data_IF_529712755623
#
_entry.id   IF_529712755623
#
_cell.length_a   1.000
_cell.length_b   1.000
_cell.length_c   1.000
_cell.angle_alpha   90.00
_cell.angle_beta   90.00
_cell.angle_gamma   90.00
#
_symmetry.space_group_name_H-M   'P 1'
#
loop_
_entity.id
_entity.type
_entity.pdbx_description
1 polymer ?
#
# COMPACT_ATOMS: atom_id res chain seq x y z
N UNK A 1 -8.80 88.68 -0.37
CA UNK A 1 -10.39 87.97 -1.18
C UNK A 1 -10.42 86.93 -0.28
N UNK A 2 -11.61 86.55 0.64
CA UNK A 2 -11.47 85.82 1.45
C UNK A 2 -12.54 84.53 0.51
N UNK A 3 -11.67 83.24 0.39
CA UNK A 3 -11.95 82.65 0.03
C UNK A 3 -13.20 81.80 1.21
N UNK A 4 -14.10 81.36 -0.19
CA UNK A 4 -15.27 80.80 1.36
C UNK A 4 -14.78 78.97 1.06
N UNK A 5 -15.41 78.64 2.81
CA UNK A 5 -15.40 77.28 3.39
C UNK A 5 -15.48 76.39 2.66
N UNK A 6 -16.44 76.33 1.53
CA UNK A 6 -17.12 75.29 0.56
C UNK A 6 -15.93 75.16 0.21
N UNK A 7 -15.13 76.25 -1.02
CA UNK A 7 -13.98 75.85 -2.00
C UNK A 7 -12.77 74.78 -1.05
N UNK A 8 -12.60 75.41 0.16
CA UNK A 8 -11.78 74.96 1.04
C UNK A 8 -11.62 73.85 1.41
N UNK A 9 -13.03 73.00 1.67
CA UNK A 9 -13.36 71.67 1.99
C UNK A 9 -13.31 70.78 0.78
N UNK A 10 -13.43 71.03 -0.39
CA UNK A 10 -12.80 70.44 -1.11
C UNK A 10 -11.72 69.78 -2.19
N UNK A 11 -11.08 70.95 -1.46
CA UNK A 11 -10.01 71.38 -1.18
C UNK A 11 -8.81 70.37 -0.56
N UNK A 12 -9.39 70.12 0.89
CA UNK A 12 -8.59 69.41 2.10
C UNK A 12 -7.97 67.68 1.64
N UNK A 13 -8.48 67.30 0.82
CA UNK A 13 -8.25 65.92 1.01
C UNK A 13 -6.67 65.93 0.26
N UNK A 14 -6.91 66.97 -0.91
CA UNK A 14 -5.63 66.75 -1.86
C UNK A 14 -4.61 67.45 -1.11
N UNK A 15 -5.07 68.69 0.06
CA UNK A 15 -3.90 69.02 1.06
C UNK A 15 -3.51 68.20 1.87
N UNK A 16 -4.11 67.29 2.49
CA UNK A 16 -3.94 65.96 3.41
C UNK A 16 -3.02 65.32 2.57
N UNK A 17 -3.37 64.46 1.53
CA UNK A 17 -2.65 64.28 0.81
C UNK A 17 -1.18 64.64 0.22
N UNK A 18 -0.86 66.24 0.59
CA UNK A 18 0.31 66.81 -0.31
C UNK A 18 0.56 66.88 -1.74
N UNK A 19 -0.78 66.47 -2.19
CA UNK A 19 -0.75 66.98 -3.55
C UNK A 19 -1.64 67.90 -4.46
N UNK A 20 -1.63 68.93 -3.37
CA UNK A 20 -2.09 70.51 -3.79
C UNK A 20 -0.38 71.39 -4.21
N UNK A 21 -0.73 72.53 -5.09
CA UNK A 21 0.37 73.36 -5.18
C UNK A 21 0.63 74.38 -4.25
N UNK A 22 1.94 74.51 -4.23
CA UNK A 22 2.07 75.65 -2.92
C UNK A 22 1.56 77.06 -2.68
N UNK A 23 1.12 77.64 -3.98
CA UNK A 23 0.01 78.59 -4.02
C UNK A 23 -1.09 78.77 -3.05
N UNK A 24 -1.68 76.95 -3.57
CA UNK A 24 -2.80 76.30 -2.75
C UNK A 24 -2.74 76.12 -1.64
N UNK A 25 -1.36 75.48 -1.01
CA UNK A 25 -1.13 75.01 -0.01
C UNK A 25 -1.38 76.75 1.03
N UNK A 26 -0.58 77.83 0.95
CA UNK A 26 -0.38 79.17 1.70
C UNK A 26 -1.69 79.59 1.86
N UNK A 27 -2.61 79.58 0.88
CA UNK A 27 -4.45 79.77 0.81
C UNK A 27 -4.97 79.24 1.69
N UNK A 28 -4.95 77.75 1.72
CA UNK A 28 -5.02 77.05 2.72
C UNK A 28 -5.04 76.98 3.83
N UNK A 29 -3.68 77.49 4.21
CA UNK A 29 -2.71 77.63 5.62
C UNK A 29 -3.43 79.11 6.25
N UNK A 30 -3.46 80.01 5.43
CA UNK A 30 -4.36 80.98 5.74
C UNK A 30 -5.26 80.88 6.51
N UNK A 31 -6.20 80.45 5.81
CA UNK A 31 -7.48 79.90 6.56
C UNK A 31 -8.04 79.22 7.53
N UNK A 32 -7.05 78.02 7.94
CA UNK A 32 -6.76 77.07 8.55
C UNK A 32 -6.61 77.53 9.89
N UNK A 33 -5.88 78.99 9.68
CA UNK A 33 -5.41 79.75 11.21
C UNK A 33 -6.80 80.45 11.65
N UNK A 34 -7.99 80.76 10.78
CA UNK A 34 -9.07 81.87 11.25
C UNK A 34 -10.42 81.18 10.87
N UNK A 35 -10.24 79.65 10.55
CA UNK A 35 -11.60 78.79 10.53
C UNK A 35 -11.50 77.60 11.31
N UNK A 36 -12.10 77.37 12.85
CA UNK A 36 -12.33 76.18 13.50
C UNK A 36 -12.79 75.28 12.71
N UNK A 37 -14.02 75.87 12.04
CA UNK A 37 -15.17 74.41 11.32
C UNK A 37 -14.01 74.08 10.23
N UNK A 38 -13.21 74.26 9.00
CA UNK A 38 -12.43 73.71 8.41
C UNK A 38 -11.33 72.65 9.07
N UNK A 39 -10.90 73.34 9.92
CA UNK A 39 -9.40 72.82 10.93
C UNK A 39 -9.84 71.33 11.63
N UNK A 40 -10.90 71.29 12.00
CA UNK A 40 -11.87 69.93 12.20
C UNK A 40 -11.99 68.94 11.36
N UNK A 41 -12.62 69.18 10.04
CA UNK A 41 -12.73 68.76 9.21
C UNK A 41 -11.26 67.85 8.55
N UNK A 42 -10.08 68.94 8.13
CA UNK A 42 -9.14 68.43 8.19
C UNK A 42 -8.47 67.48 9.27
N UNK A 43 -8.65 67.77 10.59
CA UNK A 43 -8.58 66.50 11.15
C UNK A 43 -9.10 65.10 11.20
N UNK A 44 -10.83 65.17 10.94
CA UNK A 44 -11.35 63.71 10.15
C UNK A 44 -10.89 63.21 8.70
N UNK A 45 -10.16 63.85 7.82
CA UNK A 45 -9.40 63.25 6.91
C UNK A 45 -7.96 62.64 7.32
N UNK A 46 -7.58 63.40 8.10
CA UNK A 46 -6.25 63.06 8.43
C UNK A 46 -6.27 61.44 9.52
N UNK A 47 -7.17 61.33 9.83
CA UNK A 47 -7.34 59.98 10.61
C UNK A 47 -7.65 58.77 10.06
N UNK A 48 -6.27 58.31 10.14
CA UNK A 48 -6.36 56.60 9.49
C UNK A 48 -7.69 55.98 9.42
N UNK A 49 -8.68 56.06 8.73
CA UNK A 49 -9.75 54.65 8.92
C UNK A 49 -8.86 53.03 8.71
N UNK A 50 -8.99 52.86 9.94
CA UNK A 50 -9.27 51.38 10.37
C UNK A 50 -9.58 50.27 9.75
N UNK A 51 -9.35 50.15 8.65
CA UNK A 51 -10.49 49.21 7.63
C UNK A 51 -9.86 47.95 8.99
N UNK A 52 -11.33 46.99 9.01
CA UNK A 52 -11.34 45.77 9.51
C UNK A 52 -10.44 44.69 8.37
N UNK A 53 -9.97 43.80 9.19
CA UNK A 53 -9.38 43.12 8.06
C UNK A 53 -10.76 42.32 7.26
N UNK A 54 -10.66 42.05 6.04
CA UNK A 54 -11.61 41.40 4.68
C UNK A 54 -11.78 39.97 5.67
N UNK A 55 -13.03 39.87 6.20
CA UNK A 55 -13.26 38.38 6.54
C UNK A 55 -13.39 37.38 5.36
N UNK A 56 -13.71 38.09 4.51
CA UNK A 56 -13.80 37.14 2.92
C UNK A 56 -12.80 36.67 2.51
N UNK A 57 -11.87 36.97 2.90
CA UNK A 57 -10.45 36.47 2.31
C UNK A 57 -10.04 34.91 2.75
N UNK A 58 -10.55 35.39 4.10
CA UNK A 58 -9.86 33.88 5.42
C UNK A 58 -11.16 32.76 4.69
N UNK A 59 -12.11 33.23 4.80
CA UNK A 59 -13.02 32.25 4.20
C UNK A 59 -12.80 31.10 3.17
N UNK A 60 -12.47 31.74 1.85
CA UNK A 60 -12.23 31.36 0.61
C UNK A 60 -10.40 30.50 1.19
N UNK A 61 -9.86 31.19 1.58
CA UNK A 61 -8.66 30.67 1.84
C UNK A 61 -8.69 29.41 2.37
N UNK A 62 -9.89 28.98 3.50
CA UNK A 62 -10.23 28.08 4.00
C UNK A 62 -10.92 27.16 3.44
N UNK A 63 -11.89 27.60 2.51
CA UNK A 63 -12.49 26.38 1.37
C UNK A 63 -11.20 25.94 0.54
N UNK A 64 -10.22 26.91 -0.31
CA UNK A 64 -9.24 26.52 -1.13
C UNK A 64 -8.34 25.10 -0.65
N UNK A 65 -7.90 25.50 1.02
CA UNK A 65 -7.47 24.43 1.63
C UNK A 65 -8.27 23.30 2.28
N UNK A 66 -9.56 23.36 2.35
CA UNK A 66 -10.39 22.23 2.13
C UNK A 66 -10.34 21.26 0.76
N UNK A 67 -11.01 22.19 -0.15
CA UNK A 67 -11.23 21.43 -1.78
C UNK A 67 -9.76 20.64 -1.83
N UNK A 68 -8.24 21.23 -1.83
CA UNK A 68 -7.19 21.13 -2.03
C UNK A 68 -6.67 19.72 -1.08
N UNK A 69 -7.47 19.64 0.17
CA UNK A 69 -6.88 18.44 0.88
C UNK A 69 -7.66 17.49 0.46
N UNK A 70 -9.39 17.00 0.31
CA UNK A 70 -10.01 16.45 -0.16
C UNK A 70 -9.37 15.97 -1.41
N UNK A 71 -9.06 17.22 -2.14
CA UNK A 71 -8.79 16.21 -3.79
C UNK A 71 -7.19 15.71 -3.44
N UNK A 72 -6.19 15.62 -2.74
CA UNK A 72 -4.94 15.05 -1.98
C UNK A 72 -5.05 13.33 -1.64
N UNK A 73 -6.13 13.53 -0.73
CA UNK A 73 -7.02 12.42 0.09
C UNK A 73 -7.09 11.62 -1.22
N UNK A 74 -8.10 11.86 -2.13
CA UNK A 74 -8.73 10.94 -3.55
C UNK A 74 -7.69 10.58 -3.96
N UNK A 75 -6.70 11.49 -4.01
CA UNK A 75 -5.13 11.07 -4.69
C UNK A 75 -4.98 9.81 -4.95
N UNK A 76 -4.70 9.79 -3.01
CA UNK A 76 -3.87 9.03 -2.54
C UNK A 76 -4.68 7.52 -2.39
N UNK A 77 -5.91 7.57 -2.16
CA UNK A 77 -6.99 6.65 -2.11
C UNK A 77 -6.53 5.83 -3.27
N UNK A 78 -6.71 6.36 -4.32
CA UNK A 78 -6.62 5.96 -6.12
C UNK A 78 -5.62 5.42 -5.89
N UNK A 79 -4.00 5.69 -5.42
CA UNK A 79 -3.03 5.17 -5.81
C UNK A 79 -2.80 4.16 -5.28
N UNK A 80 -3.78 4.27 -4.05
CA UNK A 80 -3.19 2.94 -2.75
C UNK A 80 -4.13 1.41 -3.53
N UNK A 81 -5.15 1.94 -3.96
CA UNK A 81 -6.00 0.76 -4.43
C UNK A 81 -5.54 0.37 -5.96
N UNK A 82 -5.03 1.21 -6.29
CA UNK A 82 -4.16 0.86 -7.58
C UNK A 82 -3.18 -0.22 -7.45
N UNK A 83 -2.16 0.41 -6.11
CA UNK A 83 -1.44 -0.34 -5.72
C UNK A 83 -1.76 -1.68 -5.80
N UNK A 84 -2.66 -1.75 -4.72
CA UNK A 84 -3.15 -3.13 -4.28
C UNK A 84 -3.78 -4.18 -5.27
N UNK A 85 -4.42 -3.23 -6.39
CA UNK A 85 -4.50 -4.33 -7.31
C UNK A 85 -3.67 -4.82 -8.23
N UNK A 86 -2.25 -4.01 -8.34
CA UNK A 86 -1.22 -4.13 -9.22
C UNK A 86 -0.15 -5.28 -8.22
N UNK A 87 -0.17 -5.03 -7.34
CA UNK A 87 0.46 -6.02 -6.54
C UNK A 87 -0.77 -7.48 -6.42
N UNK A 88 -1.85 -7.64 -6.37
CA UNK A 88 -2.45 -8.87 -6.78
C UNK A 88 -2.90 -9.74 -8.06
N UNK A 89 -2.44 -8.63 -8.63
CA UNK A 89 -1.96 -8.65 -10.68
C UNK A 89 -0.79 -9.83 -10.45
N UNK A 90 0.47 -8.83 -9.89
CA UNK A 90 1.62 -9.54 -9.85
C UNK A 90 1.73 -10.85 -9.07
N UNK A 91 0.95 -10.75 -7.98
CA UNK A 91 1.10 -12.62 -6.86
C UNK A 91 0.39 -13.45 -7.79
N UNK A 92 -0.72 -13.06 -8.80
CA UNK A 92 -1.38 -14.38 -9.96
C UNK A 92 -0.43 -14.40 -10.65
N UNK A 93 0.38 -13.38 -11.38
CA UNK A 93 1.11 -14.08 -12.22
C UNK A 93 2.59 -14.76 -11.87
N UNK A 94 2.94 -14.48 -11.06
CA UNK A 94 4.33 -14.77 -10.56
C UNK A 94 3.68 -16.38 -9.69
N UNK A 95 2.09 -17.05 -9.29
CA UNK A 95 2.24 -17.88 -8.26
C UNK A 95 2.77 -19.47 -9.27
N UNK A 96 3.49 -19.93 -8.65
CA UNK A 96 3.44 -21.18 -8.71
C UNK A 96 3.01 -21.98 -9.29
N UNK A 97 2.53 -23.00 -10.72
CA UNK A 97 2.17 -23.79 -11.08
C UNK A 97 2.87 -25.26 -11.22
N UNK A 98 2.59 -26.01 -10.36
CA UNK A 98 3.64 -27.63 -9.93
C UNK A 98 3.43 -27.88 -11.79
N UNK A 99 4.54 -28.70 -12.47
CA UNK A 99 4.99 -29.44 -13.20
C UNK A 99 4.30 -30.98 -12.98
N UNK A 100 3.86 -31.45 -13.77
CA UNK A 100 3.72 -33.04 -13.39
C UNK A 100 5.03 -34.08 -13.98
N UNK A 101 5.93 -34.85 -13.59
CA UNK A 101 6.92 -35.71 -14.16
C UNK A 101 6.31 -35.59 -15.55
N UNK A 102 7.89 -35.57 -16.08
CA UNK A 102 7.60 -35.93 -17.87
C UNK A 102 9.33 -35.75 -17.98
N UNK A 103 9.64 -36.91 -19.01
CA UNK A 103 11.10 -36.88 -20.09
C UNK A 103 11.38 -35.12 -20.35
N UNK A 104 10.04 -34.78 -20.79
CA UNK A 104 10.53 -33.46 -21.19
C UNK A 104 10.80 -32.46 -20.47
N UNK A 105 10.38 -32.29 -18.64
CA UNK A 105 10.47 -31.39 -18.07
C UNK A 105 11.61 -31.46 -17.30
N UNK A 106 12.32 -32.68 -16.82
CA UNK A 106 13.72 -32.51 -16.19
C UNK A 106 13.73 -34.11 -17.07
N UNK A 107 15.44 -34.09 -17.04
CA UNK A 107 16.52 -35.37 -17.21
C UNK A 107 17.78 -35.14 -16.69
N UNK A 108 18.43 -36.25 -16.45
CA UNK A 108 18.95 -36.39 -15.51
C UNK A 108 20.26 -36.57 -16.49
N UNK A 109 21.28 -36.60 -16.20
CA UNK A 109 22.84 -36.90 -16.66
C UNK A 109 24.05 -36.83 -16.39
N UNK A 110 24.47 -38.53 -15.70
CA UNK A 110 25.77 -38.33 -14.96
C UNK A 110 26.90 -38.42 -15.63
N UNK A 111 27.69 -37.85 -15.47
CA UNK A 111 29.06 -37.49 -16.34
C UNK A 111 30.38 -38.42 -16.09
N UNK A 112 31.44 -38.66 -16.03
CA UNK A 112 32.59 -39.63 -16.16
C UNK A 112 33.20 -39.79 -14.78
N UNK A 113 33.33 -38.10 -14.47
CA UNK A 113 33.69 -37.29 -13.28
C UNK A 113 33.02 -38.09 -11.85
N UNK A 114 31.36 -38.78 -11.77
CA UNK A 114 30.35 -38.89 -11.16
C UNK A 114 29.64 -37.62 -10.38
N UNK A 115 29.84 -36.57 -11.79
CA UNK A 115 29.31 -35.12 -11.72
C UNK A 115 27.69 -35.89 -11.96
N UNK A 116 26.22 -35.42 -11.98
CA UNK A 116 24.88 -35.73 -11.66
C UNK A 116 24.79 -34.29 -11.73
N UNK A 117 24.24 -33.99 -13.20
CA UNK A 117 23.45 -32.90 -13.59
C UNK A 117 21.88 -32.98 -14.19
N UNK A 118 21.04 -32.50 -13.51
CA UNK A 118 19.49 -31.87 -14.49
C UNK A 118 19.66 -31.09 -15.37
N UNK A 119 18.87 -31.71 -15.98
CA UNK A 119 18.49 -30.83 -17.13
C UNK A 119 16.71 -30.05 -17.35
N UNK A 120 16.56 -29.36 -17.00
CA UNK A 120 15.26 -28.45 -16.84
C UNK A 120 15.14 -27.89 -18.38
N UNK A 121 13.92 -28.46 -19.14
CA UNK A 121 13.32 -27.71 -20.56
C UNK A 121 12.97 -25.91 -19.85
N UNK A 122 12.89 -25.61 -21.25
CA UNK A 122 12.16 -24.20 -20.96
C UNK A 122 11.21 -24.18 -20.48
N UNK A 123 9.83 -24.59 -20.49
CA UNK A 123 8.75 -24.13 -19.80
C UNK A 123 8.80 -24.13 -17.86
N UNK A 124 9.93 -24.45 -17.64
CA UNK A 124 10.29 -24.69 -16.28
C UNK A 124 10.75 -23.04 -15.59
N UNK A 125 9.88 -22.32 -14.73
CA UNK A 125 10.52 -21.05 -14.55
C UNK A 125 10.73 -21.04 -13.12
N UNK A 126 11.36 -22.07 -12.31
CA UNK A 126 11.58 -22.35 -11.37
C UNK A 126 11.56 -24.16 -10.39
N UNK A 127 12.69 -23.98 -9.70
CA UNK A 127 12.47 -25.44 -8.95
C UNK A 127 13.40 -25.28 -7.65
N UNK A 128 13.07 -26.33 -6.95
CA UNK A 128 13.36 -26.43 -5.47
C UNK A 128 13.88 -27.78 -5.74
N UNK A 129 15.10 -28.00 -4.48
CA UNK A 129 15.60 -29.41 -4.26
C UNK A 129 16.11 -29.29 -2.79
N UNK A 130 16.01 -30.62 -2.49
CA UNK A 130 16.17 -30.61 -1.18
C UNK A 130 16.89 -31.25 -0.77
N UNK A 131 18.05 -31.58 -0.07
CA UNK A 131 19.11 -33.11 0.26
C UNK A 131 18.45 -33.00 1.78
N UNK A 132 18.39 -34.88 1.47
CA UNK A 132 18.20 -35.33 2.63
C UNK A 132 19.72 -36.56 2.70
N UNK A 133 20.55 -36.91 4.09
CA UNK A 133 21.17 -37.67 4.26
C UNK A 133 20.36 -39.03 4.36
N UNK A 134 20.85 -40.15 3.74
CA UNK A 134 20.07 -41.03 3.15
C UNK A 134 20.85 -41.86 4.77
N UNK A 135 20.15 -43.54 5.17
CA UNK A 135 20.70 -44.20 5.86
C UNK A 135 21.37 -45.13 5.40
N UNK A 136 23.03 -44.82 4.96
CA UNK A 136 24.11 -45.32 4.45
C UNK A 136 24.75 -45.71 3.21
N UNK A 137 23.58 -45.02 2.13
CA UNK A 137 23.47 -45.08 0.91
C UNK A 137 24.36 -43.98 0.41
N UNK A 138 24.07 -43.22 0.60
CA UNK A 138 24.67 -41.16 0.13
C UNK A 138 23.68 -40.50 0.32
N UNK A 139 23.52 -39.38 -0.39
CA UNK A 139 22.22 -38.14 0.03
C UNK A 139 21.51 -38.35 -1.23
N UNK A 140 20.26 -38.14 -0.46
CA UNK A 140 18.82 -38.46 -1.82
C UNK A 140 18.79 -37.14 -1.72
N UNK A 141 18.20 -36.57 -2.89
CA UNK A 141 17.70 -35.46 -3.16
C UNK A 141 16.31 -35.54 -3.87
N UNK A 142 15.61 -34.77 -3.35
CA UNK A 142 13.96 -34.17 -3.87
C UNK A 142 13.79 -32.92 -4.61
N UNK A 143 13.67 -33.07 -6.14
CA UNK A 143 13.24 -32.44 -6.74
C UNK A 143 11.41 -31.94 -7.16
N UNK A 144 11.32 -30.57 -7.61
CA UNK A 144 10.23 -30.02 -7.83
C UNK A 144 10.38 -29.16 -9.12
N UNK A 145 9.54 -28.75 -9.83
CA UNK A 145 9.15 -27.63 -10.77
C UNK A 145 8.31 -26.99 -11.29
N UNK A 146 8.60 -26.27 -11.23
CA UNK A 146 7.21 -25.39 -11.67
C UNK A 146 7.24 -23.94 -12.80
N UNK A 147 5.95 -23.82 -13.47
CA UNK A 147 6.11 -23.17 -14.76
C UNK A 147 5.61 -22.07 -13.19
N UNK A 148 5.43 -20.24 -14.23
CA UNK A 148 4.17 -19.19 -13.85
C UNK A 148 3.41 -18.88 -14.74
N UNK A 149 2.72 -18.13 -14.80
CA UNK A 149 1.99 -17.61 -15.98
C UNK A 149 2.81 -16.32 -16.53
N UNK A 150 3.92 -15.37 -15.85
CA UNK A 150 4.71 -14.40 -16.22
C UNK A 150 5.80 -15.04 -16.80
N UNK A 151 6.41 -16.02 -16.74
CA UNK A 151 7.10 -16.86 -17.49
C UNK A 151 6.68 -17.09 -18.68
N UNK A 152 5.39 -18.16 -19.01
CA UNK A 152 5.06 -18.21 -19.93
C UNK A 152 4.67 -16.99 -21.30
N UNK A 153 4.63 -15.86 -20.10
CA UNK A 153 3.90 -14.95 -20.70
C UNK A 153 4.83 -13.66 -21.68
N UNK A 154 6.58 -13.26 -20.46
CA UNK A 154 6.84 -11.83 -20.34
C UNK A 154 7.97 -12.44 -21.31
N UNK A 155 8.85 -13.40 -20.33
CA UNK A 155 9.87 -13.87 -20.76
C UNK A 155 10.86 -14.86 -20.08
N UNK A 156 10.70 -16.17 -21.16
CA UNK A 156 10.92 -17.53 -20.88
C UNK A 156 12.70 -17.55 -20.80
N UNK A 157 13.08 -17.72 -19.47
CA UNK A 157 14.16 -17.63 -19.33
C UNK A 157 14.68 -19.45 -19.14
N UNK A 158 15.80 -19.79 -19.98
CA UNK A 158 16.02 -21.24 -19.55
C UNK A 158 17.28 -21.15 -18.43
N UNK A 159 16.61 -22.20 -17.67
CA UNK A 159 17.61 -22.68 -16.03
C UNK A 159 18.84 -23.11 -16.88
N UNK A 160 18.55 -23.54 -17.57
CA UNK A 160 19.78 -24.54 -18.60
C UNK A 160 19.83 -26.20 -17.54
N UNK A 161 21.36 -26.60 -17.26
CA UNK A 161 21.40 -28.00 -16.20
C UNK A 161 21.82 -27.26 -15.16
N UNK A 162 21.71 -27.83 -14.29
CA UNK A 162 21.99 -27.75 -12.67
C UNK A 162 23.27 -28.78 -12.10
N UNK A 163 24.11 -28.31 -11.28
CA UNK A 163 24.92 -29.73 -10.77
C UNK A 163 24.23 -29.66 -8.90
N UNK A 164 24.00 -31.38 -9.10
CA UNK A 164 23.06 -31.95 -8.16
C UNK A 164 24.06 -31.93 -6.78
N UNK A 165 25.15 -32.54 -7.63
CA UNK A 165 26.55 -33.02 -6.23
C UNK A 165 27.63 -31.55 -6.30
N UNK A 166 27.55 -30.38 -6.08
CA UNK A 166 28.64 -29.77 -6.33
C UNK A 166 29.92 -29.76 -5.22
N UNK A 167 29.92 -30.78 -4.01
CA UNK A 167 30.94 -31.42 -3.44
C UNK A 167 30.94 -32.51 -4.00
N UNK A 168 30.86 -33.41 -4.97
CA UNK A 168 31.19 -34.90 -5.36
C UNK A 168 30.53 -36.20 -4.35
N UNK A 169 29.79 -35.66 -3.96
CA UNK A 169 29.11 -35.93 -2.42
C UNK A 169 28.47 -37.50 -3.52
N UNK A 170 28.23 -38.56 -3.04
CA UNK A 170 28.05 -40.03 -3.71
C UNK A 170 25.91 -39.40 -3.88
N UNK A 171 25.43 -39.53 -5.23
CA UNK A 171 23.98 -39.61 -5.34
C UNK A 171 23.36 -40.37 -4.68
N UNK A 172 22.72 -40.88 -3.95
CA UNK A 172 22.01 -42.17 -3.54
C UNK A 172 20.83 -42.98 -4.63
N UNK A 173 19.83 -41.24 -4.52
CA UNK A 173 18.61 -41.38 -5.41
C UNK A 173 18.42 -39.77 -5.89
N UNK A 174 17.81 -39.54 -6.98
CA UNK A 174 16.92 -38.62 -6.91
C UNK A 174 15.59 -38.73 -6.98
N UNK A 175 14.44 -38.05 -6.97
CA UNK A 175 12.95 -38.35 -6.53
C UNK A 175 12.61 -36.89 -6.96
N UNK A 176 11.36 -36.96 -7.86
CA UNK A 176 10.78 -35.75 -8.51
C UNK A 176 9.61 -36.17 -7.51
N UNK A 177 9.11 -34.75 -7.24
CA UNK A 177 7.34 -34.95 -6.99
C UNK A 177 6.91 -34.21 -7.36
N UNK A 178 5.78 -33.92 -7.43
CA UNK A 178 4.24 -32.94 -8.11
C UNK A 178 3.52 -32.21 -6.86
N UNK A 179 3.74 -30.80 -6.46
CA UNK A 179 3.01 -30.38 -5.09
C UNK A 179 1.35 -30.42 -5.04
N UNK A 180 0.92 -30.69 -6.52
CA UNK A 180 -0.95 -29.97 -6.95
C UNK A 180 -1.53 -30.95 -7.59
N UNK A 181 -0.92 -31.83 -7.57
CA UNK A 181 -2.06 -33.28 -8.31
C UNK A 181 -3.18 -33.61 -7.25
N UNK A 182 -4.28 -33.41 -7.57
CA UNK A 182 -5.29 -34.27 -6.53
C UNK A 182 -5.43 -36.05 -7.19
N UNK A 183 -4.40 -36.61 -6.24
CA UNK A 183 -4.55 -38.19 -6.28
C UNK A 183 -5.84 -38.54 -6.10
N UNK A 184 -6.69 -39.15 -6.77
CA UNK A 184 -7.39 -39.85 -6.05
C UNK A 184 -6.96 -41.23 -5.46
N UNK A 185 -6.03 -41.76 -5.27
CA UNK A 185 -5.22 -42.14 -4.39
C UNK A 185 -4.61 -41.31 -3.00
N UNK A 186 -5.41 -41.26 -2.41
CA UNK A 186 -5.12 -40.73 -0.50
C UNK A 186 -3.95 -41.11 0.09
N UNK A 187 -2.94 -41.60 -0.77
CA UNK A 187 -1.50 -42.36 -0.45
C UNK A 187 -0.74 -43.13 -1.56
N UNK A 188 0.26 -42.06 -2.39
CA UNK A 188 1.20 -42.66 -3.01
C UNK A 188 1.28 -42.93 -4.38
N UNK A 189 1.29 -41.53 -5.74
CA UNK A 189 1.85 -41.82 -6.33
C UNK A 189 2.90 -40.23 -7.13
N UNK A 190 2.92 -39.31 -6.41
CA UNK A 190 3.24 -38.14 -6.62
C UNK A 190 4.68 -38.07 -6.61
N UNK A 191 5.53 -39.18 -6.36
CA UNK A 191 7.00 -38.91 -6.45
C UNK A 191 7.84 -40.02 -7.42
N UNK A 192 8.06 -39.73 -8.17
CA UNK A 192 8.80 -40.72 -9.18
C UNK A 192 10.38 -40.48 -9.29
N UNK A 193 11.01 -41.41 -9.53
CA UNK A 193 12.59 -41.88 -9.23
C UNK A 193 13.31 -41.35 -10.72
N UNK A 194 14.27 -40.31 -10.57
CA UNK A 194 14.87 -40.02 -11.69
C UNK A 194 16.05 -40.77 -11.98
N UNK A 195 16.77 -40.96 -10.66
CA UNK A 195 18.07 -41.70 -10.80
C UNK A 195 18.12 -42.85 -9.34
N UNK A 196 19.45 -43.49 -9.40
CA UNK A 196 19.38 -44.59 -8.68
C UNK A 196 18.53 -45.62 -8.26
N UNK A 197 18.81 -46.11 -6.83
CA UNK A 197 17.93 -47.60 -6.68
C UNK A 197 16.81 -46.76 -5.94
N UNK A 198 15.28 -47.14 -6.03
CA UNK A 198 14.13 -47.24 -4.68
C UNK A 198 14.91 -48.06 -3.68
N UNK A 199 14.92 -46.53 -2.71
CA UNK A 199 15.23 -47.21 -0.97
C UNK A 199 14.15 -47.16 -0.66
N UNK A 200 13.58 -48.18 0.30
CA UNK A 200 12.14 -48.27 0.64
C UNK A 200 11.08 -47.06 1.29
N UNK A 201 11.93 -46.07 1.40
CA UNK A 201 11.24 -44.78 1.97
C UNK A 201 11.20 -44.11 1.02
N UNK A 202 9.55 -43.62 0.66
CA UNK A 202 8.70 -42.96 -0.21
C UNK A 202 8.66 -41.40 0.72
N UNK A 203 9.25 -40.40 -0.20
CA UNK A 203 9.08 -38.96 0.90
C UNK A 203 7.63 -38.57 0.10
N UNK A 204 6.82 -38.07 1.63
CA UNK A 204 5.57 -37.75 1.01
C UNK A 204 5.53 -36.15 1.82
N UNK A 205 5.43 -35.04 0.61
CA UNK A 205 5.56 -33.81 0.64
C UNK A 205 4.21 -33.10 1.30
N UNK A 206 4.24 -32.92 2.71
CA UNK A 206 2.23 -32.31 3.16
C UNK A 206 2.15 -31.02 2.93
N UNK A 207 1.15 -30.58 2.44
CA UNK A 207 0.47 -29.53 2.11
C UNK A 207 0.27 -28.55 3.47
N UNK A 208 1.68 -27.79 3.58
CA UNK A 208 2.04 -26.55 4.70
C UNK A 208 0.41 -26.28 5.18
N UNK A 209 -0.14 -26.24 5.90
CA UNK A 209 -1.81 -26.13 6.66
C UNK A 209 -0.93 -24.51 7.21
N UNK A 210 -0.29 -23.67 6.78
CA UNK A 210 0.25 -22.92 7.68
C UNK A 210 -0.14 -21.30 7.19
N UNK A 211 -0.79 -21.15 6.81
CA UNK A 211 -1.93 -19.91 6.57
C UNK A 211 -3.14 -20.07 7.09
N UNK A 212 -4.30 -21.07 7.12
CA UNK A 212 -5.01 -21.52 7.68
C UNK A 212 -5.18 -21.64 9.58
N UNK A 213 -4.01 -21.19 10.06
CA UNK A 213 -3.43 -20.71 11.29
C UNK A 213 -3.70 -19.33 11.48
N UNK A 214 -3.03 -18.39 10.37
CA UNK A 214 -2.71 -17.14 10.54
C UNK A 214 -4.44 -16.92 10.00
N UNK A 215 -5.34 -16.93 9.51
CA UNK A 215 -6.58 -16.68 9.15
C UNK A 215 -7.29 -17.22 10.29
N UNK A 216 -7.15 -17.82 10.75
CA UNK A 216 -7.72 -18.22 12.47
C UNK A 216 -7.45 -17.16 13.43
N UNK A 217 -5.96 -16.79 13.65
CA UNK A 217 -5.74 -16.33 14.44
C UNK A 217 -6.08 -14.58 14.04
N UNK A 218 -6.17 -14.54 13.20
CA UNK A 218 -6.46 -13.14 12.60
C UNK A 218 -7.91 -12.61 13.03
N UNK A 219 -8.85 -13.86 12.60
CA UNK A 219 -10.42 -14.07 12.90
C UNK A 219 -10.53 -14.12 14.52
N UNK A 220 -9.73 -14.95 15.41
CA UNK A 220 -9.81 -14.40 16.56
C UNK A 220 -9.70 -12.95 17.58
N UNK A 221 -8.59 -12.59 16.83
CA UNK A 221 -8.01 -10.87 17.18
C UNK A 221 -9.18 -9.96 16.76
N UNK A 222 -9.56 -10.33 15.77
CA UNK A 222 -10.78 -9.39 15.19
C UNK A 222 -12.00 -9.39 16.27
N UNK A 223 -12.31 -10.60 16.30
CA UNK A 223 -13.38 -11.25 17.23
C UNK A 223 -13.11 -10.13 18.61
N UNK A 224 -11.78 -10.63 19.49
CA UNK A 224 -11.95 -10.14 20.36
C UNK A 224 -11.60 -8.45 20.56
N UNK A 225 -11.03 -7.99 19.29
CA UNK A 225 -11.25 -6.22 19.29
C UNK A 225 -12.57 -5.96 19.23
N UNK A 226 -12.88 -7.15 18.32
CA UNK A 226 -14.56 -6.13 18.06
C UNK A 226 -15.55 -6.28 19.47
N UNK A 227 -15.52 -7.05 20.47
CA UNK A 227 -15.85 -7.32 21.55
C UNK A 227 -15.67 -6.34 22.63
N UNK A 228 -14.30 -6.05 22.74
CA UNK A 228 -13.51 -4.57 23.17
C UNK A 228 -14.00 -3.30 22.79
N UNK A 229 -14.08 -3.20 21.62
CA UNK A 229 -14.46 -2.41 20.97
C UNK A 229 -16.55 -1.92 21.61
N UNK A 230 -16.86 -2.80 21.91
CA UNK A 230 -18.26 -2.81 22.32
C UNK A 230 -18.31 -2.81 23.43
N UNK A 231 -17.80 -3.08 24.32
CA UNK A 231 -17.64 -2.89 25.62
C UNK A 231 -17.33 -1.37 26.30
N UNK A 232 -15.59 -0.67 25.33
CA UNK A 232 -15.28 0.66 25.70
C UNK A 232 -15.98 1.46 24.49
N UNK A 233 -17.42 1.07 24.60
CA UNK A 233 -17.92 2.00 23.64
C UNK A 233 -18.26 3.69 24.22
N UNK A 234 -18.33 3.89 25.55
CA UNK A 234 -18.61 5.23 26.61
C UNK A 234 -17.46 5.84 26.53
N UNK A 235 -16.15 5.29 26.34
CA UNK A 235 -14.82 5.87 26.08
C UNK A 235 -14.00 6.06 24.37
N UNK A 236 -14.53 7.46 24.37
CA UNK A 236 -13.90 8.13 22.52
C UNK A 236 -12.59 8.25 22.61
N UNK A 237 -11.57 7.96 23.66
CA UNK A 237 -10.18 7.81 23.06
C UNK A 237 -10.13 6.30 22.79
N UNK A 238 -10.51 5.40 23.77
CA UNK A 238 -10.16 3.76 23.46
C UNK A 238 -10.96 3.69 22.65
N UNK A 239 -12.18 3.47 22.43
CA UNK A 239 -13.12 3.02 21.07
C UNK A 239 -12.57 3.74 19.83
N UNK A 240 -11.76 5.16 19.72
CA UNK A 240 -11.16 5.43 18.35
C UNK A 240 -9.83 4.59 18.14
N UNK A 241 -9.23 4.50 19.17
CA UNK A 241 -7.38 3.73 19.00
C UNK A 241 -8.37 2.51 18.36
N UNK A 242 -9.23 1.57 19.51
CA UNK A 242 -9.77 0.33 18.98
C UNK A 242 -10.43 -0.10 17.51
N UNK A 243 -10.70 1.16 16.87
CA UNK A 243 -11.50 1.06 15.60
C UNK A 243 -9.66 0.90 14.38
N UNK A 244 -8.88 1.64 14.82
CA UNK A 244 -8.50 1.57 13.95
C UNK A 244 -7.42 0.01 14.16
N UNK A 245 -7.48 -0.55 15.53
CA UNK A 245 -7.00 -1.68 15.46
C UNK A 245 -7.84 -2.61 15.01
N UNK A 246 -8.87 -2.55 15.24
CA UNK A 246 -9.83 -3.48 14.73
C UNK A 246 -9.14 -3.90 12.48
N UNK A 247 -8.94 -2.46 11.90
CA UNK A 247 -8.84 -2.73 11.10
C UNK A 247 -7.57 -3.50 10.59
N UNK A 248 -6.94 -3.82 11.46
CA UNK A 248 -5.36 -4.36 11.19
C UNK A 248 -5.43 -5.80 10.99
N UNK A 249 -6.69 -6.94 11.78
CA UNK A 249 -6.96 -8.05 11.52
C UNK A 249 -7.76 -7.82 10.04
N UNK A 250 -8.55 -7.17 10.15
CA UNK A 250 -9.33 -7.25 9.11
C UNK A 250 -8.65 -6.81 7.68
N UNK A 251 -7.65 -5.41 7.45
CA UNK A 251 -6.83 -5.80 6.11
C UNK A 251 -5.92 -7.11 5.94
N UNK A 252 -5.69 -8.13 6.93
CA UNK A 252 -4.99 -8.75 6.79
C UNK A 252 -5.75 -10.32 5.71
N UNK A 253 -7.23 -10.31 6.12
CA UNK A 253 -8.36 -10.96 5.76
C UNK A 253 -8.52 -10.57 4.42
N UNK A 254 -8.67 -9.59 4.27
CA UNK A 254 -8.53 -8.83 2.83
C UNK A 254 -7.63 -9.04 1.67
N UNK A 255 -6.69 -9.17 2.43
CA UNK A 255 -5.19 -9.17 1.65
C UNK A 255 -4.86 -11.06 1.42
N UNK A 256 -5.28 -11.62 2.00
CA UNK A 256 -5.39 -13.06 1.53
C UNK A 256 -6.54 -13.65 0.83
N UNK A 257 -7.48 -12.80 0.78
CA UNK A 257 -8.94 -13.25 0.11
C UNK A 257 -8.12 -12.55 -1.48
N UNK A 258 -7.55 -11.44 -1.36
CA UNK A 258 -6.88 -11.07 -2.48
C UNK A 258 -5.84 -12.01 -3.08
N UNK A 259 -4.65 -12.74 -2.52
CA UNK A 259 -3.87 -13.51 -2.73
C UNK A 259 -4.20 -14.95 -3.02
N UNK A 260 -4.76 -15.15 -2.32
CA UNK A 260 -5.02 -16.68 -1.86
C UNK A 260 -5.98 -17.05 -2.08
N UNK A 261 -7.24 -16.25 -2.61
CA UNK A 261 -8.94 -16.56 -2.41
C UNK A 261 -9.57 -17.15 -1.21
N UNK A 262 -10.04 -18.11 -1.14
CA UNK A 262 -10.93 -19.34 -0.43
C UNK A 262 -9.80 -20.13 0.30
N UNK A 263 -8.18 -20.37 -0.86
CA UNK A 263 -7.96 -21.74 -0.06
C UNK A 263 -6.96 -20.83 0.78
N UNK A 264 -6.40 -22.17 1.95
CA UNK A 264 -5.58 -21.94 2.77
C UNK A 264 -4.19 -22.66 2.50
N UNK A 265 -4.23 -23.92 1.71
CA UNK A 265 -3.20 -24.50 1.57
C UNK A 265 -1.96 -23.83 0.82
N UNK A 266 -1.17 -24.19 1.09
CA UNK A 266 0.28 -23.43 0.20
C UNK A 266 1.54 -24.21 0.06
N UNK A 267 1.87 -24.51 -1.14
CA UNK A 267 3.33 -25.18 -0.94
C UNK A 267 4.90 -24.04 -1.06
N UNK A 268 4.14 -22.76 -0.89
CA UNK A 268 5.42 -21.98 -1.09
C UNK A 268 4.61 -21.15 0.30
N UNK A 269 4.81 -21.32 1.39
CA UNK A 269 4.17 -21.05 2.44
C UNK A 269 5.04 -19.45 2.79
N UNK A 270 6.58 -19.80 2.51
CA UNK A 270 7.02 -18.39 2.97
C UNK A 270 6.95 -17.27 1.96
N UNK A 271 6.49 -17.63 0.39
CA UNK A 271 5.99 -16.35 -1.02
C UNK A 271 4.59 -16.10 -0.33
N UNK A 272 3.85 -16.85 0.00
CA UNK A 272 2.14 -16.61 0.16
C UNK A 272 2.26 -15.58 1.38
N UNK A 273 2.73 -15.61 2.47
CA UNK A 273 2.76 -15.15 3.50
C UNK A 273 3.19 -13.59 2.99
N UNK A 274 4.63 -13.80 2.58
CA UNK A 274 5.45 -12.28 2.30
C UNK A 274 4.64 -11.53 1.44
N UNK A 275 3.64 -12.34 0.33
CA UNK A 275 2.95 -11.33 -0.36
C UNK A 275 1.66 -10.84 0.03
N UNK A 276 0.96 -11.79 0.94
CA UNK A 276 0.24 -11.40 1.96
C UNK A 276 0.37 -10.08 2.79
N UNK A 277 1.28 -10.10 3.06
CA UNK A 277 1.81 -9.20 4.14
C UNK A 277 2.32 -7.71 3.74
N UNK A 278 2.67 -7.72 2.05
CA UNK A 278 2.57 -7.03 1.33
C UNK A 278 1.44 -6.22 1.13
N UNK A 279 0.40 -7.03 0.56
CA UNK A 279 -0.82 -6.47 0.14
C UNK A 279 -1.50 -5.72 1.21
N UNK A 280 -1.53 -6.44 2.40
CA UNK A 280 -1.96 -6.27 3.68
C UNK A 280 -1.72 -4.34 4.36
N UNK A 281 -0.57 -3.92 3.97
CA UNK A 281 -0.35 -2.60 4.31
C UNK A 281 -0.80 -1.79 3.47
N UNK A 282 -0.76 -1.49 2.23
CA UNK A 282 -1.62 -0.41 1.37
C UNK A 282 -3.22 -1.23 1.50
N UNK A 283 -3.53 -2.22 1.71
CA UNK A 283 -5.39 -2.30 2.38
C UNK A 283 -5.61 -1.55 3.43
N UNK A 284 -4.90 -1.96 4.75
CA UNK A 284 -4.50 -1.15 5.87
C UNK A 284 -5.12 0.26 5.79
N UNK A 285 -4.05 0.65 4.69
CA UNK A 285 -3.80 2.33 4.39
C UNK A 285 -5.25 2.50 3.90
N UNK A 286 -5.63 2.09 3.18
CA UNK A 286 -7.40 2.33 2.05
C UNK A 286 -8.32 2.28 3.45
N UNK A 287 -8.47 1.07 4.30
CA UNK A 287 -9.56 0.90 4.99
C UNK A 287 -9.22 2.44 6.51
N UNK A 288 -8.38 2.97 6.52
CA UNK A 288 -7.87 4.13 7.51
C UNK A 288 -8.37 5.44 6.67
N UNK A 289 -7.84 5.71 5.38
CA UNK A 289 -8.53 6.47 4.74
C UNK A 289 -9.55 7.04 4.60
N UNK A 290 -10.32 5.55 4.09
CA UNK A 290 -11.77 5.43 4.09
C UNK A 290 -12.61 5.76 5.21
N UNK A 291 -12.34 5.36 6.37
CA UNK A 291 -12.71 5.50 7.38
C UNK A 291 -12.66 6.87 8.16
N UNK A 292 -11.88 7.41 7.58
CA UNK A 292 -11.58 9.13 8.55
C UNK A 292 -12.14 9.81 7.38
N UNK A 293 -12.36 9.74 6.25
CA UNK A 293 -13.14 10.25 5.10
C UNK A 293 -14.60 10.34 5.11
N UNK A 294 -14.95 8.96 5.36
CA UNK A 294 -16.36 8.95 6.16
C UNK A 294 -16.65 9.72 6.88
N UNK A 295 -15.54 9.71 8.71
CA UNK A 295 -16.02 10.23 9.54
C UNK A 295 -15.91 12.19 9.47
N UNK A 296 -15.27 12.17 8.22
CA UNK A 296 -15.09 14.07 8.33
C UNK A 296 -16.40 14.23 6.71
N UNK A 297 -17.02 12.94 6.73
CA UNK A 297 -17.99 13.47 5.37
C UNK A 297 -19.70 13.77 6.72
N UNK A 298 -19.11 13.02 7.20
CA UNK A 298 -20.53 13.03 8.35
C UNK A 298 -20.39 13.87 9.27
N UNK A 299 -19.51 14.29 9.64
CA UNK A 299 -19.29 15.60 10.61
C UNK A 299 -20.20 17.02 9.53
N UNK A 300 -19.49 17.03 8.39
CA UNK A 300 -19.79 18.24 7.69
C UNK A 300 -21.80 18.11 7.45
N UNK A 301 -22.48 16.90 7.40
CA UNK A 301 -23.32 16.99 6.68
C UNK A 301 -24.69 16.80 8.07
N UNK A 302 -23.84 16.58 9.35
CA UNK A 302 -24.01 16.57 9.88
C UNK A 302 -24.83 17.87 11.44
N UNK A 303 -24.32 18.86 10.82
CA UNK A 303 -24.45 19.94 11.20
C UNK A 303 -25.25 20.77 10.47
N UNK A 304 -25.82 20.49 9.52
CA UNK A 304 -27.06 20.89 8.85
C UNK A 304 -27.91 20.40 8.85
N UNK A 305 -28.67 19.78 9.97
CA UNK A 305 -29.78 19.69 10.41
C UNK A 305 -30.04 19.91 12.20
#
# INVERSE_FOLDING_TARGET
MKVSCDVIRDLLPLYAENLASKDTCALLEEHLEGCPGCKAELEQIVQPQKYAPDTHVESFRKARKKLNTTKVYTAILAALITLVITLTIVAYLTAPQYLPYSQEVVTVSEQEDGTVYLTFSQQVAGYEMLSSNGTGSGTEYLVTAWNTTWHKRVSPKDIGSIVVNPNREKVAAIYYYTAEYPSNDVYGDNTHLLYGNLTAEGFVVLPRLFLAYYVFFALLLLGTLAVLYLVFRKNDRTRSILGKALLLPASYLIAHLCVKGWTTTSFSATRDFAIIMLVMFPVYAVLLLTANLCKRYWRTNGDSK
#
